data_IF_806343677893
#
_entry.id   IF_806343677893
#
_cell.length_a   1.000
_cell.length_b   1.000
_cell.length_c   1.000
_cell.angle_alpha   90.00
_cell.angle_beta   90.00
_cell.angle_gamma   90.00
#
_symmetry.space_group_name_H-M   'P 1'
#
loop_
_entity.id
_entity.type
_entity.pdbx_description
1 polymer ?
#
# COMPACT_ATOMS: atom_id res chain seq x y z
N UNK A 1 2.84 36.81 6.96
CA UNK A 1 2.57 35.24 6.44
C UNK A 1 3.64 34.86 5.06
N UNK A 2 4.53 33.67 5.50
CA UNK A 2 5.08 32.82 5.10
C UNK A 2 4.37 32.10 3.69
N UNK A 3 4.62 32.65 2.65
CA UNK A 3 3.89 31.69 1.68
C UNK A 3 4.65 30.42 1.85
N UNK A 4 3.73 28.86 1.56
CA UNK A 4 3.88 28.00 1.96
C UNK A 4 4.34 27.69 0.21
N UNK A 5 5.94 27.29 0.13
CA UNK A 5 6.37 27.24 -0.65
C UNK A 5 6.64 25.65 -0.81
N UNK A 6 6.55 24.85 -1.86
CA UNK A 6 6.98 23.48 -2.30
C UNK A 6 5.89 22.03 -2.82
N UNK A 7 6.30 20.97 -2.71
CA UNK A 7 5.29 20.01 -3.22
C UNK A 7 4.92 19.68 -1.96
N UNK A 8 3.67 19.11 -2.20
CA UNK A 8 3.22 17.97 -1.49
C UNK A 8 3.08 16.33 -1.91
N UNK A 9 3.89 15.68 -1.68
CA UNK A 9 4.19 14.07 -2.43
C UNK A 9 2.84 13.42 -1.90
N UNK A 10 2.10 12.82 -2.47
CA UNK A 10 0.62 11.56 -1.78
C UNK A 10 1.12 10.27 -2.73
N UNK A 11 1.78 9.71 -2.09
CA UNK A 11 1.46 7.66 -2.73
C UNK A 11 0.65 7.06 -2.04
N UNK A 12 -0.08 6.23 -3.15
CA UNK A 12 -1.36 5.53 -2.53
C UNK A 12 -1.16 4.18 -3.20
N UNK A 13 -0.60 3.16 -2.17
CA UNK A 13 -0.58 1.52 -2.37
C UNK A 13 -2.18 0.78 -2.66
N UNK A 14 -2.74 0.44 -3.84
CA UNK A 14 -3.45 -0.18 -4.04
C UNK A 14 -3.55 -1.79 -3.96
N UNK A 15 -2.44 -2.52 -4.42
CA UNK A 15 -1.48 -3.74 -4.61
C UNK A 15 -0.84 -4.01 -3.93
N UNK A 16 0.50 -4.86 -3.38
CA UNK A 16 1.84 -5.35 -3.03
C UNK A 16 2.43 -4.07 -2.38
N UNK A 17 3.56 -3.81 -2.59
CA UNK A 17 3.91 -3.01 -1.66
C UNK A 17 5.02 -1.70 -2.23
N UNK A 18 5.46 -0.92 -1.57
CA UNK A 18 6.31 0.03 -1.82
C UNK A 18 7.23 0.58 -1.01
N UNK A 19 8.58 0.62 -1.25
CA UNK A 19 9.61 0.77 -0.04
C UNK A 19 10.47 2.08 -0.30
N UNK A 20 10.40 2.86 0.24
CA UNK A 20 11.05 4.11 0.77
C UNK A 20 12.67 3.38 1.21
N UNK A 21 13.62 3.48 0.53
CA UNK A 21 14.84 3.50 0.57
C UNK A 21 15.40 4.80 1.31
N UNK A 22 15.96 5.10 2.53
CA UNK A 22 16.48 6.44 2.98
C UNK A 22 18.11 6.48 3.13
N UNK A 23 18.64 6.99 3.83
CA UNK A 23 19.99 6.75 4.62
C UNK A 23 20.32 5.17 4.88
N UNK A 24 21.37 5.08 4.76
CA UNK A 24 22.06 3.92 4.77
C UNK A 24 21.33 2.96 5.67
N UNK A 25 20.20 1.82 5.74
CA UNK A 25 20.43 1.07 6.07
C UNK A 25 18.78 0.98 7.08
N UNK A 26 17.69 2.73 6.83
CA UNK A 26 16.94 2.80 7.18
C UNK A 26 15.86 2.67 5.59
N UNK A 27 14.75 1.70 5.70
CA UNK A 27 13.61 1.70 4.79
C UNK A 27 11.97 1.81 5.56
N UNK A 28 11.35 2.09 5.04
CA UNK A 28 9.91 2.23 5.44
C UNK A 28 8.97 1.77 4.24
N UNK A 29 8.35 0.87 4.41
CA UNK A 29 7.10 0.25 3.23
C UNK A 29 5.79 1.00 3.35
N UNK A 30 5.42 0.65 2.23
CA UNK A 30 3.72 1.08 2.23
C UNK A 30 3.29 0.07 1.83
N UNK A 31 2.29 -0.25 2.49
CA UNK A 31 1.59 -1.15 1.70
C UNK A 31 -0.18 -0.76 1.36
N UNK A 32 -0.78 -2.17 1.25
CA UNK A 32 -2.28 -1.94 0.70
C UNK A 32 -3.25 -1.20 1.42
N UNK A 33 -3.33 0.39 0.95
CA UNK A 33 -4.35 0.64 1.90
C UNK A 33 -3.92 2.12 2.40
N UNK A 34 -2.62 2.08 2.25
CA UNK A 34 -2.04 3.04 3.21
C UNK A 34 -1.71 4.25 2.52
N UNK A 35 -1.42 5.80 2.67
CA UNK A 35 -0.99 6.73 2.43
C UNK A 35 0.43 6.96 2.84
N UNK A 36 1.03 7.19 2.08
CA UNK A 36 2.84 8.44 2.20
C UNK A 36 2.45 9.79 1.65
N UNK A 37 2.89 10.65 2.89
CA UNK A 37 2.93 11.90 2.56
C UNK A 37 4.00 12.40 3.11
N UNK A 38 4.58 13.78 2.36
CA UNK A 38 5.97 14.53 2.32
C UNK A 38 6.05 15.54 1.85
N UNK A 39 7.07 16.24 1.72
CA UNK A 39 7.41 17.25 1.17
C UNK A 39 8.62 16.77 0.02
N UNK A 40 8.35 16.99 -1.30
CA UNK A 40 9.14 17.13 -2.14
C UNK A 40 10.28 18.22 -1.68
N UNK A 41 11.33 17.12 -2.35
CA UNK A 41 12.99 17.90 -2.07
C UNK A 41 12.98 17.20 -0.61
N UNK A 42 12.44 17.31 0.13
CA UNK A 42 12.62 17.18 1.72
C UNK A 42 13.82 15.69 1.90
N UNK A 43 12.94 14.73 2.54
CA UNK A 43 13.26 13.61 3.14
C UNK A 43 14.15 12.35 2.19
N UNK A 44 13.69 12.39 0.82
CA UNK A 44 14.10 11.34 -0.16
C UNK A 44 15.23 11.48 -0.45
N UNK A 45 16.37 11.45 0.12
CA UNK A 45 17.58 11.19 -0.78
C UNK A 45 18.05 9.47 -1.91
N UNK A 46 17.01 8.52 -1.01
CA UNK A 46 17.07 7.54 -1.47
C UNK A 46 16.26 7.20 -2.95
N UNK A 47 16.50 5.53 -2.96
CA UNK A 47 15.21 5.11 -3.89
C UNK A 47 14.05 4.75 -3.35
N UNK A 48 13.01 4.55 -4.35
CA UNK A 48 11.88 3.99 -3.91
C UNK A 48 11.71 2.85 -5.01
N UNK A 49 11.70 1.77 -4.51
CA UNK A 49 11.34 0.58 -5.05
C UNK A 49 9.55 -0.18 -4.69
N UNK A 50 9.36 -0.52 -6.23
CA UNK A 50 8.10 -1.38 -5.73
C UNK A 50 8.20 -2.55 -5.67
N UNK A 51 7.47 -3.25 -5.00
CA UNK A 51 7.70 -4.73 -5.47
C UNK A 51 7.13 -5.19 -6.74
N UNK A 52 7.11 -6.50 -6.82
CA UNK A 52 6.59 -6.82 -8.47
C UNK A 52 4.80 -6.68 -8.63
N UNK A 53 4.05 -7.08 -7.95
CA UNK A 53 2.83 -7.01 -7.58
C UNK A 53 2.30 -5.39 -7.66
N UNK A 54 3.33 -3.93 -7.56
CA UNK A 54 2.31 -3.17 -6.95
C UNK A 54 2.17 -2.40 -8.02
N UNK A 55 0.49 -1.92 -7.28
CA UNK A 55 0.04 -1.07 -8.01
C UNK A 55 -0.55 0.30 -7.34
N UNK A 56 -0.26 1.25 -7.32
CA UNK A 56 -0.92 2.52 -7.11
C UNK A 56 -0.78 3.39 -8.10
N UNK A 57 -0.85 4.79 -6.99
CA UNK A 57 -0.21 5.89 -7.54
C UNK A 57 0.41 7.09 -6.69
N UNK A 58 0.91 8.17 -7.40
CA UNK A 58 1.34 9.23 -7.13
C UNK A 58 0.90 10.55 -6.97
N UNK A 59 0.41 11.54 -6.11
CA UNK A 59 0.07 12.64 -6.75
C UNK A 59 1.05 13.71 -6.20
N UNK A 60 1.22 14.77 -6.86
CA UNK A 60 1.28 15.94 -6.45
C UNK A 60 1.26 17.14 -6.42
N UNK A 61 1.22 17.69 -5.21
CA UNK A 61 0.31 19.21 -5.16
C UNK A 61 1.50 20.47 -4.89
N UNK A 62 0.92 21.42 -6.06
CA UNK A 62 1.80 22.42 -5.72
C UNK A 62 1.37 23.24 -4.56
N UNK A 63 1.71 23.73 -3.69
CA UNK A 63 1.34 24.33 -2.62
C UNK A 63 1.27 25.91 -2.82
N UNK A 64 2.03 26.44 -3.25
CA UNK A 64 1.93 28.25 -3.72
C UNK A 64 0.74 28.03 -4.88
N UNK A 65 0.69 26.81 -6.43
CA UNK A 65 -0.81 26.95 -6.60
C UNK A 65 -2.22 26.91 -6.46
N UNK A 66 -1.87 26.22 -4.89
CA UNK A 66 -2.92 25.79 -3.68
C UNK A 66 -3.44 26.75 -3.48
N UNK A 67 -2.75 27.71 -2.82
CA UNK A 67 -2.02 28.89 -2.18
C UNK A 67 -2.94 30.04 -3.18
N UNK A 68 -2.54 29.85 -4.33
CA UNK A 68 -3.14 31.43 -5.35
C UNK A 68 -4.61 30.71 -6.07
N UNK A 69 -4.53 29.95 -6.06
CA UNK A 69 -6.07 29.19 -7.06
C UNK A 69 -6.58 28.14 -6.52
N UNK A 70 -6.91 28.55 -4.96
CA UNK A 70 -7.52 27.11 -4.10
C UNK A 70 -8.43 26.30 -4.99
N UNK A 71 -9.15 25.35 -5.30
CA UNK A 71 -10.43 24.67 -5.41
C UNK A 71 -11.85 25.24 -4.90
N UNK A 72 -12.58 25.55 -5.62
CA UNK A 72 -13.80 26.03 -4.91
C UNK A 72 -14.49 25.25 -3.75
N UNK A 73 -13.95 23.27 -3.88
CA UNK A 73 -14.49 22.67 -3.07
C UNK A 73 -13.32 22.96 -1.44
N UNK A 74 -12.76 23.68 -1.36
CA UNK A 74 -11.41 23.50 -0.51
C UNK A 74 -12.02 25.27 0.07
N UNK A 75 -12.82 25.84 -0.25
CA UNK A 75 -13.11 27.17 0.39
C UNK A 75 -14.35 26.91 1.25
N UNK A 76 -14.21 27.30 2.30
CA UNK A 76 -14.54 27.50 3.31
C UNK A 76 -14.70 26.36 4.12
N UNK A 77 -13.50 25.18 3.69
CA UNK A 77 -13.44 24.10 4.52
C UNK A 77 -12.35 23.79 5.35
N UNK A 78 -11.52 25.18 5.28
CA UNK A 78 -10.62 25.30 6.69
C UNK A 78 -9.30 24.84 5.92
N UNK A 79 -9.31 24.48 4.93
CA UNK A 79 -8.00 23.43 4.51
C UNK A 79 -7.30 24.54 3.49
N UNK A 80 -6.54 25.17 3.91
CA UNK A 80 -5.23 26.09 3.64
C UNK A 80 -3.95 25.33 3.06
N UNK A 81 -3.26 26.13 2.14
CA UNK A 81 -2.07 25.48 1.79
C UNK A 81 -1.05 25.64 2.68
N UNK A 82 -0.93 26.43 3.88
CA UNK A 82 -0.25 26.95 4.51
C UNK A 82 -0.33 25.17 5.82
N UNK A 83 -1.63 25.13 6.07
CA UNK A 83 -2.50 23.94 6.92
C UNK A 83 -1.96 23.02 6.28
N UNK A 84 -1.90 22.65 5.06
CA UNK A 84 -1.27 21.23 4.52
C UNK A 84 0.11 21.17 4.75
N UNK A 85 0.89 22.15 4.77
CA UNK A 85 2.42 22.63 5.19
C UNK A 85 3.00 21.90 6.49
N UNK A 86 2.29 23.34 7.18
CA UNK A 86 2.15 22.73 8.60
C UNK A 86 2.26 20.87 8.77
N UNK A 87 1.09 20.62 8.55
CA UNK A 87 0.45 19.19 8.92
C UNK A 87 2.11 17.86 8.49
N UNK A 88 2.20 18.34 6.95
CA UNK A 88 2.89 17.54 6.42
C UNK A 88 4.37 17.68 5.99
N UNK A 89 4.71 19.13 5.77
CA UNK A 89 5.92 19.29 5.29
C UNK A 89 6.97 20.04 6.13
N UNK A 90 6.30 20.55 7.18
CA UNK A 90 7.03 21.09 8.16
C UNK A 90 7.97 20.50 8.66
N UNK A 91 7.83 18.94 9.22
CA UNK A 91 9.22 17.96 9.79
C UNK A 91 9.36 17.11 8.81
N UNK A 92 10.99 17.36 8.30
CA UNK A 92 11.45 16.75 7.16
C UNK A 92 11.65 15.16 6.84
N UNK A 93 10.19 14.59 7.28
CA UNK A 93 9.63 12.97 7.58
C UNK A 93 8.60 12.77 7.04
N UNK A 94 8.45 11.58 6.60
CA UNK A 94 7.05 11.23 5.93
C UNK A 94 6.15 10.43 6.98
N UNK A 95 4.93 11.31 6.74
CA UNK A 95 4.17 11.01 7.57
C UNK A 95 3.14 9.36 6.86
N UNK A 96 3.05 8.55 7.48
CA UNK A 96 2.34 7.48 7.03
C UNK A 96 1.20 7.18 7.85
N UNK A 97 -0.40 7.20 7.03
CA UNK A 97 -1.71 7.32 7.23
C UNK A 97 -2.19 5.72 7.20
N UNK A 98 -2.37 5.08 7.70
CA UNK A 98 -3.30 3.86 7.96
C UNK A 98 -4.58 4.15 7.30
N UNK A 99 -5.08 2.92 6.87
CA UNK A 99 -6.65 3.07 5.67
C UNK A 99 -7.82 3.16 6.77
N UNK A 100 -8.79 3.86 6.47
CA UNK A 100 -10.19 4.10 7.34
C UNK A 100 -10.49 3.84 6.33
N UNK A 101 -12.21 3.99 6.45
CA UNK A 101 -13.43 3.86 5.12
C UNK A 101 -13.71 5.02 4.56
N UNK A 102 -13.16 5.90 5.08
CA UNK A 102 -13.32 7.20 4.27
C UNK A 102 -12.23 7.50 3.46
N UNK A 103 -10.75 7.46 4.07
CA UNK A 103 -10.00 7.17 2.32
C UNK A 103 -10.19 6.11 2.10
N UNK A 104 -10.92 4.74 1.79
CA UNK A 104 -10.79 3.91 0.79
C UNK A 104 -11.53 4.11 -0.29
N UNK A 105 -13.21 5.15 0.25
CA UNK A 105 -13.92 5.77 -0.61
C UNK A 105 -13.07 6.88 -1.49
N UNK A 106 -12.25 7.51 -1.09
CA UNK A 106 -11.53 7.97 -1.68
C UNK A 106 -10.79 7.87 -3.19
N UNK A 107 -9.92 6.61 -2.47
CA UNK A 107 -9.09 6.08 -3.08
C UNK A 107 -10.12 5.64 -4.33
N UNK A 108 -11.22 5.12 -4.00
CA UNK A 108 -11.77 4.35 -5.40
C UNK A 108 -11.96 5.58 -6.56
N UNK A 109 -12.19 6.99 -6.55
CA UNK A 109 -11.81 7.19 -7.37
C UNK A 109 -11.22 7.69 -8.67
N UNK A 110 -9.59 7.31 -8.07
CA UNK A 110 -8.62 6.87 -8.64
C UNK A 110 -8.39 5.74 -9.68
N UNK A 111 -9.27 4.72 -9.25
CA UNK A 111 -9.29 2.73 -9.54
C UNK A 111 -10.79 3.08 -10.23
N UNK A 112 -10.36 1.53 -11.50
CA UNK A 112 -11.65 1.17 -12.16
C UNK A 112 -12.35 2.08 -13.29
N UNK A 113 -11.65 3.44 -13.91
CA UNK A 113 -12.22 4.50 -14.58
C UNK A 113 -11.88 4.38 -15.95
N UNK A 114 -12.62 4.57 -16.82
CA UNK A 114 -12.76 4.35 -18.37
C UNK A 114 -11.64 5.34 -18.57
N UNK A 115 -10.96 5.06 -19.46
CA UNK A 115 -9.78 6.12 -20.34
C UNK A 115 -10.75 7.56 -20.17
N UNK A 116 -11.92 7.72 -20.64
CA UNK A 116 -12.92 9.18 -21.20
C UNK A 116 -12.94 9.70 -19.88
N UNK A 117 -13.42 9.29 -18.80
CA UNK A 117 -13.51 10.18 -17.52
C UNK A 117 -12.83 10.00 -16.36
N UNK A 118 -11.95 8.98 -16.51
CA UNK A 118 -10.58 8.61 -15.72
C UNK A 118 -10.13 10.09 -14.96
N UNK A 119 -9.69 11.35 -15.95
CA UNK A 119 -9.60 12.60 -15.43
C UNK A 119 -10.46 13.52 -14.61
N UNK A 120 -11.46 13.78 -14.62
CA UNK A 120 -12.72 14.20 -13.92
C UNK A 120 -12.37 13.70 -12.54
N UNK A 121 -13.12 12.00 -12.54
CA UNK A 121 -12.84 11.50 -11.31
C UNK A 121 -11.69 11.42 -10.63
N UNK A 122 -10.29 11.41 -11.22
CA UNK A 122 -9.25 11.67 -10.52
C UNK A 122 -9.16 13.21 -9.79
N UNK A 123 -9.77 13.93 -10.93
CA UNK A 123 -9.40 15.23 -10.23
C UNK A 123 -10.72 15.73 -9.05
N UNK A 124 -11.62 15.13 -8.58
CA UNK A 124 -12.43 14.82 -7.84
C UNK A 124 -12.00 14.07 -6.83
N UNK A 125 -11.25 12.80 -6.63
CA UNK A 125 -10.36 12.44 -5.82
C UNK A 125 -9.48 13.11 -5.41
N UNK A 126 -8.47 14.01 -6.25
CA UNK A 126 -7.51 14.42 -5.35
C UNK A 126 -8.10 15.50 -4.52
N UNK A 127 -9.24 16.65 -5.26
CA UNK A 127 -9.90 17.43 -4.24
C UNK A 127 -10.04 17.11 -2.52
N UNK A 128 -11.03 15.92 -2.90
CA UNK A 128 -11.53 15.17 -1.61
C UNK A 128 -10.65 14.62 -0.87
N UNK A 129 -9.13 14.23 -0.99
CA UNK A 129 -8.34 13.81 -0.72
C UNK A 129 -7.18 14.74 0.10
N UNK A 130 -7.01 16.24 -0.37
CA UNK A 130 -7.00 17.56 0.09
C UNK A 130 -7.99 17.84 1.44
N UNK A 131 -9.34 17.80 1.02
CA UNK A 131 -10.33 18.17 2.21
C UNK A 131 -9.83 16.79 3.78
N UNK A 132 -9.78 15.91 3.24
CA UNK A 132 -9.38 14.94 4.05
C UNK A 132 -8.51 15.08 4.48
N UNK A 133 -6.94 15.54 4.45
CA UNK A 133 -5.64 15.44 4.61
C UNK A 133 -5.61 16.78 5.60
N UNK A 134 -6.41 17.90 5.21
CA UNK A 134 -6.76 18.74 5.97
C UNK A 134 -7.33 18.90 7.14
N UNK A 135 -8.20 18.52 7.27
CA UNK A 135 -9.24 17.96 8.43
C UNK A 135 -8.59 17.18 9.17
N UNK A 136 -7.82 16.41 9.38
CA UNK A 136 -7.32 15.20 9.69
C UNK A 136 -6.44 15.68 10.90
N UNK A 137 -5.60 17.28 10.66
CA UNK A 137 -4.54 17.74 11.61
C UNK A 137 -5.07 18.25 13.04
N UNK A 138 -6.37 17.80 13.33
CA UNK A 138 -6.81 18.86 14.72
C UNK A 138 -7.09 17.62 15.70
N UNK A 139 -6.90 16.42 15.52
CA UNK A 139 -7.20 15.15 16.84
C UNK A 139 -6.39 14.38 16.15
N UNK A 140 -5.22 14.54 17.19
CA UNK A 140 -3.93 13.78 17.16
C UNK A 140 -3.06 12.99 15.84
N UNK A 141 -1.84 12.78 15.78
CA UNK A 141 -1.36 12.33 14.99
C UNK A 141 -1.75 10.59 14.95
N UNK A 142 -2.23 10.71 13.92
CA UNK A 142 -2.69 9.24 13.67
C UNK A 142 -1.22 8.74 12.53
N UNK A 143 -0.12 8.80 13.08
CA UNK A 143 0.29 7.75 12.76
C UNK A 143 -0.32 6.47 13.20
N UNK A 144 -0.96 5.47 12.51
CA UNK A 144 -1.76 4.44 12.88
C UNK A 144 -0.21 4.60 14.00
N UNK A 145 -1.43 3.65 15.49
CA UNK A 145 -0.31 3.59 16.60
C UNK A 145 0.08 2.43 16.02
N UNK A 146 1.37 2.19 15.29
CA UNK A 146 2.21 1.13 15.51
C UNK A 146 2.81 0.81 16.64
N UNK A 147 2.37 1.88 17.64
CA UNK A 147 2.18 1.73 18.79
C UNK A 147 1.00 0.57 19.94
N UNK A 148 0.07 0.14 18.70
CA UNK A 148 -0.64 -1.04 19.63
C UNK A 148 0.64 -1.51 18.87
N UNK A 149 0.70 -2.61 20.07
CA UNK A 149 1.26 -4.09 20.12
C UNK A 149 0.78 -4.96 18.87
N UNK A 150 -0.50 -5.19 18.79
CA UNK A 150 -1.07 -6.31 17.69
C UNK A 150 -1.08 -5.28 16.55
N UNK A 151 -0.85 -4.04 15.87
CA UNK A 151 -0.66 -3.59 14.65
C UNK A 151 0.79 -4.14 14.23
N UNK A 152 1.84 -3.86 15.05
CA UNK A 152 3.33 -4.58 15.20
C UNK A 152 3.66 -5.64 15.30
N UNK A 153 2.57 -6.48 15.85
CA UNK A 153 2.83 -7.81 15.95
C UNK A 153 1.99 -8.33 14.08
N UNK A 154 1.19 -8.30 13.70
CA UNK A 154 0.36 -8.25 12.27
C UNK A 154 1.52 -7.72 11.28
N UNK A 155 2.34 -6.65 11.40
CA UNK A 155 3.47 -6.26 10.32
C UNK A 155 4.30 -7.80 10.48
N UNK A 156 4.63 -7.73 11.71
CA UNK A 156 5.76 -9.46 12.07
C UNK A 156 5.00 -10.63 11.55
N UNK A 157 4.01 -10.63 12.11
CA UNK A 157 3.30 -12.01 10.87
C UNK A 157 3.56 -11.68 9.72
N UNK A 158 3.25 -10.81 8.67
CA UNK A 158 3.08 -10.29 7.48
C UNK A 158 4.90 -10.85 6.78
N UNK A 159 5.59 -10.28 7.61
CA UNK A 159 6.92 -10.36 6.99
C UNK A 159 7.65 -11.29 6.91
N UNK A 160 7.24 -12.31 8.38
CA UNK A 160 7.27 -14.11 8.21
C UNK A 160 7.36 -14.75 7.46
N UNK A 161 5.81 -14.31 6.83
CA UNK A 161 5.28 -14.97 6.26
C UNK A 161 5.15 -14.72 4.65
N UNK A 162 5.91 -13.65 4.40
CA UNK A 162 6.43 -13.33 2.94
C UNK A 162 7.64 -14.01 2.41
N UNK A 163 8.31 -14.18 3.79
CA UNK A 163 9.82 -14.87 4.02
C UNK A 163 9.93 -16.18 3.36
N UNK A 164 8.57 -16.45 4.29
CA UNK A 164 8.66 -17.91 3.87
C UNK A 164 7.86 -18.79 3.36
N UNK A 165 7.24 -18.10 2.33
CA UNK A 165 5.88 -18.41 1.56
C UNK A 165 5.47 -20.20 1.38
N UNK A 166 7.20 -20.87 1.31
CA UNK A 166 6.64 -22.31 1.59
C UNK A 166 6.40 -23.33 2.39
N UNK A 167 6.04 -22.37 3.53
CA UNK A 167 5.72 -22.89 4.89
C UNK A 167 4.61 -22.48 4.73
N UNK A 168 3.59 -23.98 5.26
CA UNK A 168 2.12 -23.40 5.76
C UNK A 168 2.31 -23.54 6.90
N UNK A 169 1.93 -22.56 7.39
CA UNK A 169 1.33 -21.90 8.74
C UNK A 169 -0.24 -21.72 8.71
N UNK A 170 -0.57 -22.16 9.89
CA UNK A 170 -2.07 -21.74 10.40
C UNK A 170 -2.16 -20.76 11.47
N UNK A 171 -3.67 -20.36 11.46
CA UNK A 171 -3.52 -19.08 12.25
C UNK A 171 -3.15 -19.35 13.45
N UNK A 172 -4.00 -20.51 14.26
CA UNK A 172 -3.47 -21.09 15.76
C UNK A 172 -2.13 -21.06 15.82
N UNK A 173 -0.95 -21.96 15.07
CA UNK A 173 0.42 -21.51 15.21
C UNK A 173 0.72 -19.93 15.37
N UNK A 174 0.29 -19.23 14.50
CA UNK A 174 0.80 -17.58 14.21
C UNK A 174 0.19 -17.47 15.80
N UNK A 175 -0.78 -17.29 15.93
CA UNK A 175 -1.48 -16.73 17.28
C UNK A 175 -0.63 -17.07 18.43
N UNK A 176 -0.50 -18.40 18.59
CA UNK A 176 0.49 -18.77 19.65
C UNK A 176 2.01 -18.62 19.55
N UNK A 177 2.45 -18.50 18.42
CA UNK A 177 3.87 -17.82 18.42
C UNK A 177 3.95 -16.38 18.73
N UNK A 178 3.24 -15.45 18.25
CA UNK A 178 2.57 -14.13 18.69
C UNK A 178 2.03 -13.74 19.49
N UNK A 179 1.28 -14.70 20.49
CA UNK A 179 0.62 -14.52 21.94
C UNK A 179 -0.51 -13.53 21.56
N UNK A 180 -1.12 -13.65 20.48
CA UNK A 180 -2.11 -12.85 20.03
C UNK A 180 -3.38 -14.01 19.56
N UNK A 181 -4.57 -13.61 20.24
CA UNK A 181 -6.32 -14.44 19.94
C UNK A 181 -6.00 -14.52 18.59
N UNK A 182 -6.24 -15.76 18.08
CA UNK A 182 -6.72 -15.96 16.37
C UNK A 182 -7.68 -14.71 15.90
N UNK A 183 -8.80 -14.62 16.55
CA UNK A 183 -10.11 -13.53 16.46
C UNK A 183 -9.16 -12.48 15.96
N UNK A 184 -8.50 -12.06 17.23
CA UNK A 184 -8.07 -10.66 17.05
C UNK A 184 -7.16 -10.30 16.05
N UNK A 185 -5.92 -11.11 15.66
CA UNK A 185 -5.14 -11.48 14.76
C UNK A 185 -5.80 -11.28 12.94
N UNK A 186 -6.99 -11.84 12.89
CA UNK A 186 -7.74 -12.18 11.95
C UNK A 186 -8.25 -10.45 11.30
N UNK A 187 -8.83 -10.41 12.45
CA UNK A 187 -9.45 -8.33 12.37
C UNK A 187 -8.53 -7.38 12.22
N UNK A 188 -7.39 -7.32 13.03
CA UNK A 188 -6.18 -6.40 12.87
C UNK A 188 -5.39 -6.98 11.70
N UNK A 189 -5.39 -8.55 11.06
CA UNK A 189 -4.66 -8.14 9.55
C UNK A 189 -5.43 -7.65 8.55
N UNK A 190 -6.83 -8.01 8.74
CA UNK A 190 -8.01 -7.39 7.87
C UNK A 190 -7.66 -6.04 7.72
N UNK A 191 -7.90 -5.14 9.25
CA UNK A 191 -8.10 -3.96 8.48
C UNK A 191 -6.52 -3.11 8.56
N UNK A 192 -5.74 -3.79 8.82
CA UNK A 192 -4.26 -3.33 8.06
C UNK A 192 -3.83 -3.71 6.86
N UNK A 193 -3.72 -4.83 6.07
CA UNK A 193 -3.92 -5.20 4.55
C UNK A 193 -5.31 -5.34 4.09
N UNK A 194 -6.35 -5.37 4.29
CA UNK A 194 -7.56 -4.92 3.52
C UNK A 194 -8.08 -5.96 3.16
N UNK A 195 -7.59 -7.14 3.22
CA UNK A 195 -7.50 -8.99 3.15
C UNK A 195 -7.61 -9.74 3.79
N UNK A 196 -8.29 -10.94 3.68
CA UNK A 196 -7.71 -11.79 5.05
C UNK A 196 -6.80 -12.27 4.71
N UNK A 197 -5.91 -12.67 5.51
CA UNK A 197 -4.50 -13.67 5.87
C UNK A 197 -4.55 -14.27 4.77
N UNK A 198 -5.03 -15.56 4.58
CA UNK A 198 -5.38 -16.51 3.37
C UNK A 198 -5.11 -15.85 1.72
N UNK A 199 -6.19 -14.81 1.60
CA UNK A 199 -6.30 -13.80 0.46
C UNK A 199 -4.84 -13.25 -0.18
N UNK A 200 -4.75 -12.30 0.92
CA UNK A 200 -3.16 -11.96 0.99
C UNK A 200 -1.95 -12.84 0.60
N UNK A 201 -2.05 -13.96 1.10
CA UNK A 201 -0.76 -14.79 0.84
C UNK A 201 -1.13 -15.44 -0.44
N UNK A 202 -2.38 -15.79 -0.99
CA UNK A 202 -2.26 -15.96 -2.16
C UNK A 202 -2.04 -15.61 -3.03
N UNK A 203 -2.39 -13.69 -2.74
CA UNK A 203 -1.66 -12.66 -3.87
C UNK A 203 0.01 -13.06 -4.01
N UNK A 204 0.71 -13.26 -2.93
CA UNK A 204 2.42 -13.32 -2.68
C UNK A 204 2.84 -14.49 -3.49
N UNK A 205 2.31 -15.41 -3.13
CA UNK A 205 2.55 -16.68 -3.76
C UNK A 205 2.73 -16.93 -5.40
N UNK A 206 1.23 -16.35 -5.32
CA UNK A 206 0.86 -15.91 -7.01
C UNK A 206 1.79 -15.03 -7.87
N UNK A 207 1.96 -14.15 -7.21
CA UNK A 207 2.75 -13.06 -7.54
C UNK A 207 4.52 -13.65 -7.93
N UNK A 208 4.89 -14.17 -6.90
CA UNK A 208 6.33 -15.24 -6.83
C UNK A 208 6.18 -16.35 -7.75
N UNK A 209 5.30 -17.01 -7.96
CA UNK A 209 5.30 -18.19 -9.04
C UNK A 209 5.43 -16.95 -10.47
N UNK A 210 4.45 -16.48 -10.51
CA UNK A 210 4.37 -15.56 -11.64
C UNK A 210 5.96 -14.99 -11.95
N UNK A 211 6.84 -14.72 -10.93
CA UNK A 211 8.15 -14.19 -11.27
C UNK A 211 8.89 -15.84 -11.86
N UNK A 212 8.96 -16.87 -10.75
CA UNK A 212 9.70 -17.82 -10.96
C UNK A 212 9.42 -18.76 -12.59
N UNK A 213 8.04 -18.53 -13.07
CA UNK A 213 7.62 -18.22 -14.01
C UNK A 213 8.58 -18.20 -14.72
N UNK A 214 9.24 -16.13 -15.14
CA UNK A 214 9.28 -15.98 -15.98
C UNK A 214 11.23 -15.71 -15.87
N UNK A 215 11.51 -16.07 -14.90
CA UNK A 215 13.10 -16.12 -14.51
C UNK A 215 13.85 -17.43 -14.36
N UNK A 216 13.47 -18.42 -14.76
CA UNK A 216 13.73 -19.66 -14.27
C UNK A 216 12.94 -20.49 -15.54
N UNK A 217 14.06 -21.62 -15.46
CA UNK A 217 13.53 -22.87 -16.84
C UNK A 217 12.96 -24.46 -15.37
N UNK A 218 12.69 -23.70 -13.80
CA UNK A 218 12.30 -24.40 -13.11
C UNK A 218 10.93 -25.15 -13.57
N UNK A 219 10.71 -26.58 -13.20
CA UNK A 219 9.12 -27.10 -13.78
C UNK A 219 8.08 -26.42 -12.86
N UNK A 220 6.93 -26.54 -13.31
CA UNK A 220 5.69 -25.85 -12.64
C UNK A 220 5.59 -27.09 -11.12
N UNK A 221 5.80 -28.34 -11.08
CA UNK A 221 6.08 -28.86 -10.14
C UNK A 221 6.76 -28.22 -8.96
N UNK A 222 8.31 -27.78 -9.15
CA UNK A 222 9.23 -27.46 -8.58
C UNK A 222 8.94 -26.07 -7.83
N UNK A 223 8.09 -24.73 -8.49
CA UNK A 223 8.08 -23.73 -8.55
C UNK A 223 6.73 -24.04 -7.90
N UNK A 224 5.34 -25.04 -7.54
CA UNK A 224 4.74 -25.38 -6.77
C UNK A 224 5.06 -25.34 -5.25
N UNK A 225 5.80 -25.83 -5.15
CA UNK A 225 6.86 -26.40 -3.69
C UNK A 225 7.09 -25.32 -3.13
N UNK A 226 7.98 -24.68 -4.38
CA UNK A 226 8.68 -23.23 -3.62
C UNK A 226 8.03 -21.80 -3.17
N UNK A 227 6.73 -22.01 -4.04
CA UNK A 227 5.73 -20.72 -3.27
C UNK A 227 4.55 -21.74 -2.25
N UNK A 228 4.59 -22.96 -2.00
CA UNK A 228 3.92 -23.52 -0.95
C UNK A 228 2.99 -24.38 -1.37
N UNK A 229 2.49 -25.06 -2.22
CA UNK A 229 1.63 -25.66 -3.02
C UNK A 229 1.75 -26.81 -2.92
N UNK A 230 0.95 -27.63 -2.27
CA UNK A 230 1.51 -28.82 -2.11
C UNK A 230 1.58 -30.17 -3.65
N UNK A 231 0.85 -29.58 -4.71
CA UNK A 231 1.11 -30.28 -5.80
C UNK A 231 0.73 -29.19 -6.82
N UNK A 232 1.57 -29.42 -8.27
CA UNK A 232 1.41 -28.99 -9.70
C UNK A 232 0.08 -28.73 -9.65
N UNK A 233 -0.78 -29.62 -9.11
CA UNK A 233 -2.36 -29.64 -10.28
C UNK A 233 -2.96 -28.38 -9.19
N UNK A 234 -2.75 -28.12 -7.57
CA UNK A 234 -3.20 -26.96 -7.04
C UNK A 234 -2.44 -25.79 -7.30
N UNK A 235 -1.38 -25.93 -7.62
CA UNK A 235 -0.78 -24.19 -7.98
C UNK A 235 -1.22 -24.01 -9.67
N UNK A 236 -2.06 -24.69 -10.43
CA UNK A 236 -2.39 -24.84 -12.01
C UNK A 236 -3.45 -24.23 -11.70
N UNK A 237 -4.74 -24.83 -10.85
CA UNK A 237 -5.57 -24.31 -10.26
C UNK A 237 -5.90 -23.25 -10.23
N UNK A 238 -5.33 -22.53 -9.08
CA UNK A 238 -4.61 -21.17 -8.31
C UNK A 238 -4.33 -20.25 -9.26
N UNK A 239 -3.28 -20.24 -9.93
CA UNK A 239 -2.56 -19.55 -11.01
C UNK A 239 -3.66 -19.39 -12.27
N UNK A 240 -4.54 -19.99 -13.00
CA UNK A 240 -5.31 -19.75 -13.77
C UNK A 240 -6.66 -19.06 -13.17
N UNK A 241 -7.03 -19.47 -11.83
CA UNK A 241 -8.20 -18.59 -11.43
C UNK A 241 -7.96 -16.78 -10.90
N UNK A 242 -6.01 -16.87 -11.35
CA UNK A 242 -5.96 -15.82 -10.95
C UNK A 242 -5.19 -15.09 -11.83
N UNK A 243 -4.89 -15.57 -12.84
CA UNK A 243 -4.31 -15.08 -14.04
C UNK A 243 -5.01 -15.31 -15.12
N UNK A 244 -5.90 -16.14 -15.16
CA UNK A 244 -6.92 -15.99 -16.52
C UNK A 244 -6.22 -17.04 -17.51
N UNK A 245 -4.76 -17.39 -16.95
CA UNK A 245 -4.01 -18.15 -18.08
C UNK A 245 -3.08 -19.56 -17.32
N UNK A 246 -3.08 -20.61 -18.03
CA UNK A 246 -2.59 -21.96 -17.14
C UNK A 246 -0.75 -21.40 -16.92
N UNK A 247 -0.11 -22.23 -16.35
CA UNK A 247 1.41 -21.65 -16.16
C UNK A 247 2.52 -21.58 -17.19
N UNK A 248 2.28 -23.07 -17.77
CA UNK A 248 3.02 -23.08 -19.08
C UNK A 248 2.56 -22.35 -20.26
N UNK A 249 1.31 -21.38 -20.34
CA UNK A 249 0.82 -20.55 -21.28
C UNK A 249 1.12 -19.49 -21.00
N UNK A 250 1.72 -18.89 -19.76
CA UNK A 250 2.00 -17.80 -19.32
C UNK A 250 3.69 -17.33 -19.22
N UNK A 251 4.09 -18.41 -19.18
CA UNK A 251 5.26 -18.84 -19.24
C UNK A 251 6.55 -18.53 -20.65
N UNK A 252 5.19 -19.11 -21.59
CA UNK A 252 5.48 -18.96 -23.32
C UNK A 252 5.51 -17.22 -23.45
N UNK A 253 4.70 -16.44 -23.03
CA UNK A 253 4.17 -15.19 -23.22
C UNK A 253 5.17 -13.96 -22.59
N UNK A 254 5.77 -14.67 -21.44
CA UNK A 254 6.91 -13.30 -20.57
C UNK A 254 8.21 -14.28 -20.92
#
# INVERSE_FOLDING_TARGET
MVAAEGELMVYACRRGSLRFCMEPGQSQSLHVGELAVWKAGGFLSGTIEPDESFAGFCLRFDLKKLTEQPPESLLGADVTAERLYDLYCAQETMTRISPDDALRGILDFFYGQSAKTALPWRRLGAQALLLWLGQRGTDETDTPDDSSEQVRIVHEVHAYLTQNLNTRVTIEELSHQYLMNPTTLKQVFKSVYGSSLAAHMKEHRMGRAAQLLRETDESVAEIARAVGYESQSKLTAAFKEYFGVLPKEYRKTH
#
